data_IF_353265539157
#
_entry.id   IF_353265539157
#
_cell.length_a   1.000
_cell.length_b   1.000
_cell.length_c   1.000
_cell.angle_alpha   90.00
_cell.angle_beta   90.00
_cell.angle_gamma   90.00
#
_symmetry.space_group_name_H-M   'P 1'
#
loop_
_entity.id
_entity.type
_entity.pdbx_description
1 polymer ?
#
# COMPACT_ATOMS: atom_id res chain seq x y z
N UNK A 1 -2.50 -25.27 0.38
CA UNK A 1 -3.09 -24.39 -0.84
C UNK A 1 -3.83 -23.21 0.32
N UNK A 2 -3.20 -21.82 -0.25
CA UNK A 2 -4.32 -20.67 0.20
C UNK A 2 -4.74 -20.20 -0.94
N UNK A 3 -5.73 -19.45 -0.55
CA UNK A 3 -6.57 -19.17 -1.55
C UNK A 3 -7.07 -17.21 -1.32
N UNK A 4 -7.07 -16.35 -2.40
CA UNK A 4 -7.03 -14.62 -2.12
C UNK A 4 -6.09 -14.64 -1.85
N UNK A 5 -5.17 -14.74 -1.02
CA UNK A 5 -4.04 -14.32 0.08
C UNK A 5 -2.74 -15.05 -0.29
N UNK A 6 -1.98 -14.94 -0.62
CA UNK A 6 -0.49 -15.50 -0.86
C UNK A 6 0.03 -16.19 0.34
N UNK A 7 -0.61 -16.44 1.26
CA UNK A 7 0.38 -16.95 2.45
C UNK A 7 1.65 -16.10 2.88
N UNK A 8 2.33 -15.48 2.41
CA UNK A 8 3.76 -15.29 2.86
C UNK A 8 4.11 -13.63 3.11
N UNK A 9 4.84 -13.09 4.03
CA UNK A 9 4.57 -12.14 4.64
C UNK A 9 6.38 -11.50 3.98
N UNK A 10 7.25 -10.54 3.39
CA UNK A 10 8.55 -9.76 3.67
C UNK A 10 8.78 -9.12 5.10
N UNK A 11 9.33 -9.84 6.03
CA UNK A 11 10.18 -9.36 6.82
C UNK A 11 11.26 -8.76 6.65
N UNK A 12 11.81 -7.19 6.97
CA UNK A 12 12.98 -6.26 6.71
C UNK A 12 13.29 -5.82 7.61
N UNK A 13 14.44 -6.54 8.23
CA UNK A 13 15.29 -5.23 9.22
C UNK A 13 16.29 -4.66 8.13
N UNK A 14 15.99 -3.17 8.16
CA UNK A 14 16.85 -2.07 8.16
C UNK A 14 18.31 -1.70 8.10
N UNK A 15 18.30 -2.31 9.73
CA UNK A 15 19.33 -2.12 10.49
C UNK A 15 20.17 -3.01 10.11
N UNK A 16 20.08 -4.16 9.95
CA UNK A 16 21.12 -5.41 9.45
C UNK A 16 21.50 -5.48 7.77
N UNK A 17 20.37 -4.96 6.84
CA UNK A 17 19.94 -5.70 5.68
C UNK A 17 19.37 -6.80 5.32
N UNK A 18 19.10 -7.38 6.58
CA UNK A 18 17.91 -8.97 6.30
C UNK A 18 16.46 -8.74 5.51
N UNK A 19 16.36 -10.05 4.58
CA UNK A 19 15.10 -9.95 4.00
C UNK A 19 14.97 -11.22 4.36
N UNK A 20 13.46 -11.11 4.85
CA UNK A 20 13.03 -12.82 5.01
C UNK A 20 11.56 -12.90 4.31
N UNK A 21 11.34 -13.92 3.55
CA UNK A 21 10.10 -14.52 3.23
C UNK A 21 9.68 -15.59 4.45
N UNK A 22 8.43 -15.32 4.78
CA UNK A 22 8.47 -15.78 6.34
C UNK A 22 6.94 -16.07 5.74
N UNK A 23 6.10 -17.32 6.41
CA UNK A 23 4.91 -18.13 5.88
C UNK A 23 3.63 -17.56 6.86
N UNK A 24 2.66 -16.90 6.84
CA UNK A 24 1.86 -16.70 7.62
C UNK A 24 0.40 -17.72 8.09
N UNK A 25 0.19 -17.40 9.86
CA UNK A 25 -0.77 -18.65 10.45
C UNK A 25 -1.99 -18.39 9.62
N UNK A 26 -2.68 -19.67 8.81
CA UNK A 26 -4.00 -19.42 8.57
C UNK A 26 -5.02 -18.94 9.12
N UNK A 27 -4.49 -19.38 10.55
CA UNK A 27 -6.13 -18.81 11.50
C UNK A 27 -5.99 -17.65 11.64
N UNK A 28 -4.87 -16.60 11.34
CA UNK A 28 -5.34 -15.30 11.44
C UNK A 28 -6.42 -14.67 10.07
N UNK A 29 -6.08 -15.44 9.06
CA UNK A 29 -6.72 -15.22 7.98
C UNK A 29 -8.04 -15.46 8.49
N UNK A 30 -8.75 -16.42 9.38
CA UNK A 30 -9.90 -16.67 9.59
C UNK A 30 -10.50 -15.77 10.54
N UNK A 31 -9.63 -15.48 11.67
CA UNK A 31 -10.01 -14.29 13.11
C UNK A 31 -10.05 -13.02 12.07
N UNK A 32 -9.10 -12.19 11.44
CA UNK A 32 -8.44 -11.11 11.39
C UNK A 32 -8.70 -10.36 9.59
N UNK A 33 -9.02 -12.06 9.09
CA UNK A 33 -9.25 -11.70 7.39
C UNK A 33 -7.95 -10.98 6.23
N UNK A 34 -7.25 -9.93 6.81
CA UNK A 34 -5.74 -9.46 6.20
C UNK A 34 -6.29 -7.84 6.20
N UNK A 35 -5.39 -7.61 5.38
CA UNK A 35 -4.87 -5.83 5.45
C UNK A 35 -4.82 -5.10 6.79
N UNK A 36 -5.61 -4.28 7.19
CA UNK A 36 -6.08 -3.52 8.27
C UNK A 36 -5.95 -4.63 9.73
N UNK A 37 -6.34 -6.02 9.82
CA UNK A 37 -6.86 -6.74 10.81
C UNK A 37 -5.69 -7.53 11.41
N UNK A 38 -4.99 -8.06 10.36
CA UNK A 38 -3.75 -8.98 10.52
C UNK A 38 -2.23 -7.25 10.54
N UNK A 39 -2.88 -6.44 10.11
CA UNK A 39 -1.49 -5.08 10.85
C UNK A 39 -1.92 -4.99 11.94
N UNK A 40 -2.85 -4.92 12.34
CA UNK A 40 -3.22 -5.02 14.13
C UNK A 40 -2.91 -5.86 14.83
N UNK A 41 -3.20 -7.00 14.50
CA UNK A 41 -2.24 -7.95 15.28
C UNK A 41 -1.02 -8.15 15.34
N UNK A 42 -0.05 -7.91 14.29
CA UNK A 42 1.12 -8.01 14.24
C UNK A 42 1.37 -6.90 15.49
N UNK A 43 1.01 -5.47 14.68
CA UNK A 43 1.00 -4.23 16.17
C UNK A 43 1.04 -4.54 17.54
N UNK A 44 0.19 -5.15 17.81
CA UNK A 44 -0.29 -5.69 19.11
C UNK A 44 0.41 -6.63 19.33
N UNK A 45 1.07 -7.45 18.72
CA UNK A 45 2.07 -8.56 19.36
C UNK A 45 3.68 -7.97 19.71
N UNK A 46 4.20 -7.18 19.17
CA UNK A 46 5.26 -6.69 18.36
C UNK A 46 5.57 -5.13 18.73
N UNK A 47 4.78 -4.29 18.79
CA UNK A 47 5.15 -2.96 19.06
C UNK A 47 4.07 -3.00 20.47
N UNK A 48 5.19 -2.89 21.37
CA UNK A 48 4.44 -2.28 22.94
C UNK A 48 4.40 -1.12 22.74
N UNK A 49 3.27 -0.51 24.22
CA UNK A 49 3.35 1.19 24.37
C UNK A 49 4.73 1.81 24.72
N UNK A 50 5.96 1.57 24.95
CA UNK A 50 6.88 1.84 25.12
C UNK A 50 7.35 2.21 24.20
N UNK A 51 6.95 1.56 22.73
CA UNK A 51 8.02 2.06 21.48
C UNK A 51 7.42 3.24 21.04
N UNK A 52 8.26 4.56 20.89
CA UNK A 52 8.01 5.47 20.28
C UNK A 52 8.40 5.66 18.61
N UNK A 53 7.29 6.66 18.05
CA UNK A 53 7.45 6.44 17.08
C UNK A 53 8.30 6.40 15.72
N UNK A 54 9.52 7.27 16.52
CA UNK A 54 10.98 7.07 15.41
C UNK A 54 11.66 6.03 16.39
N UNK A 55 11.25 5.34 17.10
CA UNK A 55 12.28 4.13 17.42
C UNK A 55 12.19 3.19 16.40
N UNK A 56 13.91 2.67 15.89
CA UNK A 56 13.93 1.43 15.25
C UNK A 56 12.91 0.23 15.62
N UNK A 57 12.08 0.05 16.91
CA UNK A 57 11.58 -0.80 16.95
C UNK A 57 9.90 -0.56 16.42
N UNK A 58 9.46 0.55 15.77
CA UNK A 58 8.31 0.64 15.82
C UNK A 58 8.61 0.26 14.26
N UNK A 59 7.08 -0.73 13.94
CA UNK A 59 7.19 -1.53 13.01
C UNK A 59 6.42 -0.30 11.65
N UNK A 60 6.77 -0.85 10.55
CA UNK A 60 6.23 -0.14 9.39
C UNK A 60 5.97 -0.91 8.45
N UNK A 61 4.16 -0.98 8.83
CA UNK A 61 4.29 -2.30 7.60
C UNK A 61 3.39 -2.06 6.43
N UNK A 62 3.29 -2.23 5.31
CA UNK A 62 2.67 -2.12 3.90
C UNK A 62 2.02 -3.34 3.61
N UNK A 63 0.71 -3.50 3.51
CA UNK A 63 -0.12 -4.90 3.50
C UNK A 63 -1.25 -4.83 2.07
N UNK A 64 -1.76 -5.32 1.75
CA UNK A 64 -2.42 -5.62 0.27
C UNK A 64 -3.45 -6.33 1.07
N UNK A 65 -4.96 -5.77 0.58
CA UNK A 65 -6.15 -6.25 1.31
C UNK A 65 -6.02 -7.92 0.79
N UNK A 66 -7.04 -8.47 1.44
CA UNK A 66 -6.90 -10.10 1.40
C UNK A 66 -7.36 -10.36 0.10
N UNK A 67 -8.30 -9.53 -0.86
CA UNK A 67 -8.57 -10.08 -2.45
C UNK A 67 -7.97 -9.02 -2.96
N UNK A 68 -6.97 -8.16 -3.03
CA UNK A 68 -6.13 -7.44 -3.77
C UNK A 68 -5.84 -8.28 -5.24
N UNK A 69 -5.51 -8.23 -5.87
CA UNK A 69 -5.32 -8.83 -7.39
C UNK A 69 -5.97 -10.17 -7.82
N UNK A 70 -7.13 -10.05 -6.71
CA UNK A 70 -8.61 -10.53 -7.75
C UNK A 70 -9.44 -10.03 -8.53
N UNK A 71 -10.08 -10.96 -9.45
CA UNK A 71 -10.96 -10.05 -10.49
C UNK A 71 -12.04 -9.05 -9.96
N UNK A 72 -11.91 -8.86 -7.88
CA UNK A 72 -13.09 -7.75 -7.41
C UNK A 72 -12.63 -6.84 -8.22
N UNK A 73 -13.86 -6.30 -8.41
CA UNK A 73 -13.70 -5.00 -9.30
C UNK A 73 -13.41 -3.99 -7.71
N UNK A 74 -12.62 -2.87 -8.16
CA UNK A 74 -12.20 -1.90 -7.29
C UNK A 74 -11.03 -2.41 -6.09
N UNK A 75 -10.98 -4.06 -5.88
CA UNK A 75 -10.38 -4.52 -4.66
C UNK A 75 -8.60 -4.20 -4.52
N UNK A 76 -7.94 -2.83 -4.73
CA UNK A 76 -6.75 -2.55 -4.80
C UNK A 76 -5.86 -1.75 -3.87
N UNK A 77 -6.90 -1.96 -2.72
CA UNK A 77 -5.89 -0.72 -1.32
C UNK A 77 -4.78 -1.59 -0.97
N UNK A 78 -3.87 -0.95 -0.87
CA UNK A 78 -2.88 -1.14 -0.21
C UNK A 78 -3.22 -0.13 1.92
N UNK A 79 -2.85 -1.39 2.42
CA UNK A 79 -3.24 -0.24 3.98
C UNK A 79 -1.55 -0.01 4.46
N UNK A 80 -1.33 1.20 5.06
CA UNK A 80 0.06 1.16 5.37
C UNK A 80 -0.38 1.45 6.94
N UNK A 81 0.87 0.96 8.00
CA UNK A 81 0.23 0.72 9.32
C UNK A 81 1.28 0.99 10.32
N UNK A 82 1.73 2.06 11.32
CA UNK A 82 2.89 2.29 12.41
C UNK A 82 2.10 2.79 13.11
N UNK A 83 2.93 2.97 14.55
CA UNK A 83 2.94 4.37 15.28
C UNK A 83 3.11 5.32 14.85
N UNK A 84 2.09 6.42 14.57
CA UNK A 84 1.98 7.76 14.37
C UNK A 84 2.59 8.98 15.18
N UNK A 85 3.75 9.42 14.29
CA UNK A 85 4.77 10.54 15.76
C UNK A 85 3.77 11.70 15.88
N UNK A 86 2.47 12.13 15.18
CA UNK A 86 1.60 13.55 15.47
C UNK A 86 0.87 12.89 16.72
N UNK A 87 0.06 11.86 16.45
CA UNK A 87 -1.03 11.10 17.49
C UNK A 87 -0.02 10.44 18.52
N UNK A 88 0.72 9.17 18.39
CA UNK A 88 1.03 8.57 18.68
C UNK A 88 0.25 7.35 19.27
N UNK A 89 -0.65 7.21 18.57
CA UNK A 89 -2.10 6.18 18.67
C UNK A 89 -1.37 5.34 16.93
N UNK A 90 -2.04 4.01 17.02
CA UNK A 90 -1.90 3.43 15.26
C UNK A 90 -2.11 4.37 14.13
N UNK A 91 -1.33 4.62 13.35
CA UNK A 91 -1.94 4.99 12.09
C UNK A 91 -1.98 3.77 11.29
N UNK A 92 -3.16 3.90 10.54
CA UNK A 92 -3.35 2.74 9.35
C UNK A 92 -3.92 4.13 8.58
N UNK A 93 -3.67 3.68 7.08
CA UNK A 93 -3.16 4.77 5.73
C UNK A 93 -3.97 3.93 4.61
N UNK A 94 -5.14 4.22 4.10
CA UNK A 94 -4.93 3.21 2.85
C UNK A 94 -4.85 4.21 1.10
N UNK A 95 -3.78 3.44 0.50
CA UNK A 95 -3.55 3.82 -0.70
C UNK A 95 -4.09 3.30 -1.46
N UNK A 96 -4.44 3.59 -2.38
CA UNK A 96 -5.29 3.19 -3.70
C UNK A 96 -4.24 2.34 -4.89
N UNK A 97 -4.81 2.83 -6.58
CA UNK A 97 -4.05 2.43 -7.87
C UNK A 97 -3.50 1.07 -7.34
N UNK A 98 -2.15 1.03 -7.85
CA UNK A 98 -1.74 -0.82 -8.37
C UNK A 98 -1.28 -1.72 -7.41
N UNK A 99 -0.16 -0.69 -6.52
CA UNK A 99 0.69 -1.39 -5.94
C UNK A 99 0.18 -2.42 -5.14
N UNK A 100 -0.42 -2.52 -4.26
CA UNK A 100 -0.83 -3.73 -3.69
C UNK A 100 -1.82 -4.97 -4.79
N UNK A 101 -2.06 -5.10 -5.56
CA UNK A 101 -1.99 -6.02 -6.56
C UNK A 101 -0.84 -6.54 -7.39
N UNK A 102 0.12 -5.67 -7.25
CA UNK A 102 1.63 -6.04 -8.09
C UNK A 102 1.98 -6.64 -6.82
N UNK A 103 2.07 -5.93 -5.37
CA UNK A 103 2.45 -7.12 -4.67
C UNK A 103 1.82 -8.34 -4.45
N UNK A 104 0.55 -8.61 -4.71
CA UNK A 104 0.00 -9.91 -4.60
C UNK A 104 0.95 -11.05 -5.91
N UNK A 105 0.86 -10.45 -7.09
CA UNK A 105 1.34 -11.20 -7.92
C UNK A 105 2.76 -11.33 -8.07
N UNK A 106 3.39 -10.41 -7.20
CA UNK A 106 4.84 -10.63 -6.32
C UNK A 106 4.76 -11.71 -5.43
N UNK A 107 3.79 -12.65 -5.19
CA UNK A 107 3.67 -13.30 -3.95
C UNK A 107 3.68 -13.16 -2.48
N UNK A 108 3.40 -12.08 -2.31
CA UNK A 108 3.36 -11.68 -0.78
C UNK A 108 2.18 -10.87 -0.43
N UNK A 109 1.33 -10.79 0.82
CA UNK A 109 0.82 -10.39 1.27
C UNK A 109 1.19 -9.23 1.82
N UNK A 110 2.33 -9.16 2.88
CA UNK A 110 2.93 -7.85 3.45
C UNK A 110 4.41 -7.73 3.17
N UNK A 111 4.67 -6.44 3.26
CA UNK A 111 5.87 -5.99 3.95
C UNK A 111 5.99 -5.54 5.30
N UNK A 112 7.28 -5.43 6.25
CA UNK A 112 7.57 -5.34 7.38
C UNK A 112 8.47 -4.67 7.14
N UNK A 113 9.03 -3.72 7.88
CA UNK A 113 10.32 -2.93 8.15
C UNK A 113 10.14 -2.80 9.54
N UNK A 114 11.48 -3.02 9.88
CA UNK A 114 12.35 -2.94 11.45
C UNK A 114 13.40 -1.91 10.89
N UNK A 115 13.79 -2.00 12.30
CA UNK A 115 15.41 -1.11 12.24
C UNK A 115 14.58 0.32 11.10
N UNK A 116 16.17 0.95 11.40
CA UNK A 116 16.94 1.54 10.11
C UNK A 116 18.08 1.54 9.83
N UNK A 117 17.92 1.99 8.11
CA UNK A 117 19.03 1.92 7.32
C UNK A 117 20.11 2.92 7.86
N UNK A 118 21.03 3.11 7.64
CA UNK A 118 22.02 4.04 8.07
C UNK A 118 22.29 5.25 6.66
N UNK A 119 21.68 4.92 5.32
CA UNK A 119 21.52 5.22 4.48
C UNK A 119 20.77 5.18 3.87
N UNK A 120 20.14 6.25 3.25
CA UNK A 120 18.88 6.36 1.86
C UNK A 120 18.62 4.98 0.93
N UNK A 121 17.92 4.23 1.45
CA UNK A 121 17.60 2.84 0.55
C UNK A 121 16.16 2.93 -0.23
N UNK A 122 16.09 2.04 -0.94
CA UNK A 122 15.28 1.72 -1.60
C UNK A 122 15.14 0.11 -2.04
N UNK A 123 13.64 -0.77 -1.52
CA UNK A 123 13.68 -2.30 -1.74
C UNK A 123 13.13 -2.19 -3.16
N UNK A 124 13.45 -2.84 -3.81
CA UNK A 124 12.69 -3.78 -4.98
C UNK A 124 12.27 -4.85 -4.76
N UNK A 125 11.28 -5.42 -5.24
CA UNK A 125 10.81 -6.78 -5.22
C UNK A 125 10.31 -7.22 -6.81
N UNK A 126 11.08 -7.82 -7.13
CA UNK A 126 11.15 -8.81 -8.53
C UNK A 126 9.90 -10.26 -8.63
N UNK A 127 8.90 -10.52 -7.93
CA UNK A 127 8.46 -12.02 -7.71
C UNK A 127 9.26 -12.35 -6.40
N UNK A 128 10.62 -13.43 -6.42
CA UNK A 128 11.19 -14.07 -5.70
C UNK A 128 12.47 -13.18 -5.48
N UNK A 129 12.79 -11.99 -6.50
CA UNK A 129 14.35 -11.94 -5.53
C UNK A 129 13.65 -10.50 -5.39
N UNK A 130 14.32 -9.83 -4.24
CA UNK A 130 13.65 -8.94 -3.07
C UNK A 130 15.44 -8.17 -2.95
N UNK A 131 15.64 -7.11 -2.80
CA UNK A 131 16.96 -6.33 -2.68
C UNK A 131 16.68 -5.40 -2.08
N UNK A 132 17.48 -4.60 -1.45
CA UNK A 132 17.62 -2.99 -0.59
C UNK A 132 18.94 -2.85 -1.40
N UNK A 133 18.28 -1.23 -1.89
CA UNK A 133 19.46 -0.80 -3.19
C UNK A 133 19.55 0.60 -2.81
N UNK A 134 20.81 1.28 -3.02
CA UNK A 134 20.92 2.20 -2.86
C UNK A 134 19.95 3.56 -3.26
N UNK A 135 19.70 4.15 -2.32
CA UNK A 135 18.77 5.87 -2.72
C UNK A 135 19.68 6.85 -2.72
N UNK A 136 20.51 6.96 -2.42
CA UNK A 136 21.28 8.21 -1.97
C UNK A 136 21.19 9.57 -3.36
N UNK A 137 21.28 8.91 -4.59
CA UNK A 137 20.86 9.95 -5.83
C UNK A 137 19.66 10.16 -5.90
N UNK A 138 18.24 9.83 -5.05
CA UNK A 138 17.18 9.99 -5.14
C UNK A 138 17.09 11.02 -4.11
N UNK A 139 17.95 11.32 -3.09
CA UNK A 139 17.40 12.33 -2.18
C UNK A 139 16.91 13.48 -2.32
N UNK A 140 15.83 14.17 -1.83
CA UNK A 140 15.27 14.95 -2.20
C UNK A 140 14.12 15.54 -2.93
N UNK A 141 14.04 14.01 -3.52
CA UNK A 141 13.06 14.24 -5.17
C UNK A 141 11.98 14.29 -4.64
N UNK A 142 10.59 14.43 -5.40
CA UNK A 142 9.50 14.17 -5.03
C UNK A 142 9.14 12.71 -5.22
N UNK A 143 8.02 12.17 -4.86
CA UNK A 143 7.29 10.81 -4.59
C UNK A 143 7.40 10.52 -5.89
N UNK A 144 6.60 11.20 -6.81
CA UNK A 144 6.10 10.66 -7.62
C UNK A 144 7.47 10.53 -9.37
N UNK A 145 8.47 11.88 -9.00
CA UNK A 145 9.88 12.03 -9.77
C UNK A 145 10.72 10.64 -9.20
N UNK A 146 10.65 10.16 -7.75
CA UNK A 146 11.52 9.48 -7.26
C UNK A 146 10.58 8.02 -8.05
N UNK A 147 9.47 7.67 -8.48
CA UNK A 147 8.72 6.43 -9.06
C UNK A 147 9.04 6.62 -10.30
N UNK A 148 9.48 7.49 -11.02
CA UNK A 148 10.10 7.40 -12.04
C UNK A 148 11.52 7.19 -12.85
N UNK A 149 12.10 8.06 -11.63
CA UNK A 149 13.50 7.52 -11.96
C UNK A 149 14.00 6.24 -11.54
N UNK A 150 13.15 5.63 -10.24
CA UNK A 150 13.49 4.18 -10.52
C UNK A 150 13.18 3.15 -11.26
N UNK A 151 11.98 3.68 -12.02
CA UNK A 151 11.20 2.74 -13.17
C UNK A 151 12.57 2.90 -14.29
N UNK A 152 12.96 3.74 -14.62
CA UNK A 152 14.03 3.89 -15.45
C UNK A 152 14.97 3.41 -14.88
N UNK A 153 15.90 3.23 -13.45
CA UNK A 153 17.12 2.69 -13.36
C UNK A 153 17.05 1.11 -13.48
N UNK A 154 15.96 0.21 -13.34
CA UNK A 154 15.30 -0.77 -13.28
C UNK A 154 15.26 -1.46 -14.69
N UNK A 155 14.94 -0.24 -15.07
CA UNK A 155 14.46 -0.72 -16.89
C UNK A 155 13.28 -1.65 -16.99
N UNK A 156 12.07 -1.34 -15.55
CA UNK A 156 10.93 -1.75 -15.70
C UNK A 156 9.67 -1.00 -15.83
N UNK A 157 9.28 -0.26 -16.57
CA UNK A 157 8.21 0.69 -16.78
C UNK A 157 6.73 0.19 -16.09
N UNK A 158 6.87 -1.24 -15.97
CA UNK A 158 5.42 -1.86 -15.05
C UNK A 158 5.71 -1.74 -13.76
N UNK A 159 6.65 -1.66 -13.10
CA UNK A 159 7.34 -1.73 -11.78
C UNK A 159 6.19 -0.67 -11.07
N UNK A 160 5.53 -0.59 -9.79
CA UNK A 160 4.72 -0.10 -9.09
C UNK A 160 5.62 0.53 -7.96
N UNK A 161 5.45 1.97 -8.07
CA UNK A 161 6.63 2.70 -6.50
C UNK A 161 5.64 3.04 -5.85
N UNK A 162 6.15 2.82 -4.58
CA UNK A 162 5.81 3.78 -3.59
C UNK A 162 6.28 4.52 -2.94
N UNK A 163 6.69 5.66 -2.72
CA UNK A 163 7.43 6.81 -2.47
C UNK A 163 7.80 7.53 -1.21
N UNK A 164 8.56 8.26 -0.60
CA UNK A 164 8.36 9.29 0.21
C UNK A 164 8.87 10.33 -0.76
N UNK A 165 8.31 12.01 -0.41
CA UNK A 165 9.31 13.19 -0.63
C UNK A 165 10.02 13.29 0.28
N UNK A 166 10.89 14.68 -0.13
CA UNK A 166 11.09 15.60 0.72
C UNK A 166 10.90 15.88 2.38
N UNK A 167 9.51 15.85 2.26
CA UNK A 167 8.58 15.78 4.02
C UNK A 167 8.74 14.50 4.56
N UNK A 168 8.64 13.27 3.87
CA UNK A 168 9.09 12.50 4.62
C UNK A 168 10.71 11.86 4.67
N UNK A 169 11.49 12.50 4.22
CA UNK A 169 12.71 12.52 4.94
C UNK A 169 13.04 13.18 5.83
N UNK A 170 12.82 14.64 5.84
CA UNK A 170 12.49 15.70 6.82
C UNK A 170 11.62 15.39 8.29
N UNK A 171 10.94 13.97 7.82
CA UNK A 171 10.01 14.28 8.76
C UNK A 171 9.10 14.74 9.37
N UNK A 172 8.30 15.55 8.76
CA UNK A 172 7.01 16.11 8.89
C UNK A 172 6.00 15.12 8.91
N UNK A 173 5.34 15.69 10.22
CA UNK A 173 4.34 14.54 11.15
C UNK A 173 3.10 14.13 10.06
N UNK A 174 2.69 14.51 9.08
CA UNK A 174 1.96 14.62 8.67
C UNK A 174 2.34 14.59 6.45
N UNK A 175 3.60 13.59 7.01
CA UNK A 175 3.96 13.80 5.48
C UNK A 175 3.65 12.51 5.13
N UNK A 176 3.41 12.14 3.78
CA UNK A 176 2.54 11.20 3.15
C UNK A 176 3.38 10.24 1.96
N UNK A 177 2.98 9.18 1.73
CA UNK A 177 3.76 8.14 0.63
C UNK A 177 2.62 8.28 -0.61
N UNK A 178 3.18 8.51 -1.87
CA UNK A 178 2.99 8.39 -2.86
C UNK A 178 2.71 7.46 -3.86
N UNK A 179 1.85 7.00 -4.59
CA UNK A 179 2.26 6.16 -5.56
C UNK A 179 1.54 6.68 -6.88
N UNK A 180 2.06 7.14 -8.00
CA UNK A 180 1.02 7.66 -8.75
C UNK A 180 0.21 8.61 -8.79
N UNK A 181 -1.14 8.41 -8.95
CA UNK A 181 -2.18 9.58 -8.01
C UNK A 181 -2.79 9.16 -7.18
N UNK A 182 -2.47 7.97 -5.98
CA UNK A 182 -2.93 7.68 -5.05
C UNK A 182 -1.74 7.79 -4.05
N UNK A 183 -2.25 8.23 -2.57
CA UNK A 183 -1.77 8.39 -1.76
C UNK A 183 -2.37 7.70 -0.39
N UNK A 184 -1.10 7.47 0.28
CA UNK A 184 -1.20 6.71 1.75
C UNK A 184 -0.86 8.35 2.45
N UNK A 185 -1.81 9.25 2.90
CA UNK A 185 -1.91 10.46 3.58
C UNK A 185 -1.64 11.07 4.62
N UNK A 186 -2.38 10.39 5.33
CA UNK A 186 -2.69 10.79 6.94
C UNK A 186 -1.76 9.79 8.15
N UNK A 187 -1.82 10.71 9.17
CA UNK A 187 -0.70 9.70 10.49
C UNK A 187 0.35 10.11 10.28
N UNK A 188 1.19 10.45 9.53
CA UNK A 188 2.32 10.66 9.59
C UNK A 188 3.28 9.66 9.53
N UNK A 189 2.69 8.62 8.03
CA UNK A 189 3.23 7.49 7.67
C UNK A 189 4.71 7.61 6.72
N UNK A 190 4.72 8.35 6.18
CA UNK A 190 5.68 9.44 5.70
C UNK A 190 6.40 9.59 6.38
N UNK A 191 6.48 10.04 7.48
CA UNK A 191 7.78 10.63 8.39
C UNK A 191 8.11 9.44 9.33
N UNK A 192 7.29 8.33 9.36
CA UNK A 192 8.09 6.97 9.98
C UNK A 192 8.89 5.93 8.89
N UNK A 193 8.16 6.37 7.48
CA UNK A 193 9.01 5.63 6.36
C UNK A 193 10.72 6.35 6.03
N UNK A 194 10.57 7.73 6.33
CA UNK A 194 11.52 8.84 5.51
C UNK A 194 12.91 8.22 7.22
N UNK A 195 12.14 8.23 8.65
CA UNK A 195 12.95 8.04 9.90
C UNK A 195 13.91 6.49 10.02
N UNK A 196 12.99 5.71 9.11
CA UNK A 196 13.17 4.77 8.94
C UNK A 196 14.92 4.43 7.75
N UNK A 197 15.28 5.44 7.36
CA UNK A 197 16.28 5.64 5.82
C UNK A 197 15.22 5.24 4.32
N UNK A 198 14.14 5.08 4.45
CA UNK A 198 13.34 4.18 3.32
C UNK A 198 12.80 5.07 2.47
N UNK A 199 13.40 5.12 1.40
CA UNK A 199 13.07 6.18 0.29
C UNK A 199 11.90 5.77 -1.04
N UNK A 200 11.89 4.27 -0.88
CA UNK A 200 10.79 3.66 -1.92
C UNK A 200 11.00 2.76 -1.80
N UNK A 201 9.37 1.62 -2.10
CA UNK A 201 9.59 0.65 -2.25
C UNK A 201 8.81 0.39 -3.73
N UNK A 202 9.41 -0.19 -4.58
CA UNK A 202 9.62 -0.60 -6.23
C UNK A 202 9.28 -1.99 -6.21
N UNK A 203 7.90 -2.29 -6.81
CA UNK A 203 7.38 -3.83 -6.91
C UNK A 203 6.87 -4.35 -8.35
N UNK A 204 7.22 -5.34 -8.80
CA UNK A 204 6.88 -6.15 -9.97
C UNK A 204 6.65 -7.82 -9.87
N UNK A 205 5.25 -7.89 -9.94
CA UNK A 205 4.74 -9.84 -9.92
C UNK A 205 3.94 -9.96 -11.08
N UNK A 206 4.51 -10.88 -11.46
CA UNK A 206 3.24 -11.68 -12.87
C UNK A 206 3.28 -13.24 -12.00
N UNK A 207 3.17 -13.38 -11.14
CA UNK A 207 2.74 -14.89 -10.54
C UNK A 207 1.18 -14.36 -10.47
N UNK A 208 0.38 -15.45 -10.73
CA UNK A 208 -1.00 -16.17 -10.07
C UNK A 208 -1.44 -15.51 -9.05
N UNK A 209 -2.92 -15.03 -9.02
CA UNK A 209 -3.75 -15.24 -7.42
C UNK A 209 -4.41 -16.33 -7.68
N UNK A 210 -4.76 -16.99 -6.74
CA UNK A 210 -5.63 -18.16 -7.20
C UNK A 210 -6.79 -17.92 -5.80
N UNK A 211 -8.19 -18.44 -6.87
CA UNK A 211 -9.45 -18.03 -5.88
C UNK A 211 -10.04 -19.70 -5.60
N UNK A 212 -10.75 -20.26 -4.65
CA UNK A 212 -11.12 -21.29 -4.30
C UNK A 212 -12.43 -21.88 -5.10
N UNK A 213 -13.03 -21.11 -5.39
CA UNK A 213 -14.43 -21.17 -6.44
C UNK A 213 -14.57 -20.43 -7.15
N UNK A 214 -13.21 -20.23 -8.45
CA UNK A 214 -12.57 -19.48 -9.36
C UNK A 214 -14.84 -18.94 -10.25
N UNK A 215 -15.96 -19.92 -10.92
CA UNK A 215 -16.76 -19.57 -11.26
C UNK A 215 -17.65 -19.13 -10.48
N UNK A 216 -17.86 -19.67 -9.31
CA UNK A 216 -18.65 -18.66 -8.59
C UNK A 216 -18.25 -17.07 -7.81
N UNK A 217 -16.69 -16.72 -7.72
CA UNK A 217 -16.44 -15.68 -7.44
C UNK A 217 -16.69 -14.95 -9.13
N UNK A 218 -16.55 -15.26 -10.21
CA UNK A 218 -16.65 -14.53 -11.53
C UNK A 218 -18.17 -13.78 -11.13
N UNK A 219 -18.91 -15.09 -11.32
CA UNK A 219 -20.22 -14.22 -10.95
C UNK A 219 -20.74 -13.04 -10.03
N UNK A 220 -20.17 -13.59 -8.95
CA UNK A 220 -20.41 -11.83 -8.07
C UNK A 220 -19.58 -11.23 -8.19
N UNK A 221 -18.36 -11.27 -9.08
CA UNK A 221 -17.72 -10.17 -9.46
C UNK A 221 -19.10 -8.94 -11.00
N UNK A 222 -19.56 -10.36 -11.79
CA UNK A 222 -19.88 -9.71 -12.99
C UNK A 222 -21.34 -9.02 -12.15
N UNK A 223 -22.09 -9.65 -11.22
CA UNK A 223 -23.47 -8.91 -10.28
C UNK A 223 -23.04 -7.46 -9.82
N UNK A 224 -21.81 -7.31 -9.25
CA UNK A 224 -21.31 -6.29 -9.15
C UNK A 224 -21.12 -4.93 -10.28
N UNK A 225 -20.47 -5.60 -11.30
CA UNK A 225 -20.24 -4.71 -12.13
C UNK A 225 -21.80 -4.05 -13.07
N UNK A 226 -22.85 -5.17 -13.57
CA UNK A 226 -24.13 -4.90 -13.46
C UNK A 226 -24.35 -4.23 -12.21
N UNK A 227 -24.80 -4.18 -11.21
CA UNK A 227 -25.06 -2.82 -10.09
C UNK A 227 -24.36 -2.04 -10.02
N UNK A 228 -22.93 -1.63 -10.67
CA UNK A 228 -22.60 -0.46 -11.00
C UNK A 228 -23.17 0.19 -12.51
N UNK A 229 -23.49 -0.26 -12.99
CA UNK A 229 -24.36 0.03 -14.13
C UNK A 229 -25.46 0.98 -14.19
N UNK A 230 -26.16 0.16 -13.58
CA UNK A 230 -27.73 -0.19 -13.02
C UNK A 230 -27.39 1.73 -11.94
N UNK A 231 -26.64 1.41 -11.19
CA UNK A 231 -26.33 2.62 -9.80
C UNK A 231 -25.70 4.05 -10.86
N UNK A 232 -24.97 4.10 -11.82
CA UNK A 232 -24.96 5.17 -12.62
C UNK A 232 -26.15 5.76 -13.47
N UNK A 233 -26.57 5.06 -13.65
CA UNK A 233 -28.07 5.31 -14.35
C UNK A 233 -29.56 5.90 -13.58
N UNK A 234 -29.25 5.29 -12.10
CA UNK A 234 -30.44 5.75 -11.22
C UNK A 234 -29.44 6.41 -9.83
N UNK A 235 -29.43 7.18 -10.19
CA UNK A 235 -28.17 7.86 -8.85
C UNK A 235 -29.62 8.25 -7.82
N UNK A 236 -28.58 7.89 -6.06
CA UNK A 236 -28.89 8.04 -4.69
C UNK A 236 -29.91 9.70 -5.12
N UNK A 237 -31.01 9.52 -4.79
CA UNK A 237 -31.42 10.91 -4.82
C UNK A 237 -31.61 11.02 -2.93
N UNK A 238 -30.75 12.80 -2.96
CA UNK A 238 -30.57 13.09 -1.88
C UNK A 238 -29.30 13.18 -1.60
N UNK A 239 -28.45 12.84 -2.16
CA UNK A 239 -27.07 12.46 -1.93
C UNK A 239 -25.86 13.11 -2.42
N UNK A 240 -24.98 13.30 -2.05
CA UNK A 240 -23.92 14.75 -2.25
C UNK A 240 -23.55 13.81 -3.93
N UNK A 241 -23.28 14.21 -4.86
CA UNK A 241 -23.09 13.44 -6.37
C UNK A 241 -21.31 12.81 -6.38
N UNK A 242 -20.80 12.96 -5.43
CA UNK A 242 -20.21 12.17 -5.76
C UNK A 242 -20.09 10.94 -4.49
N UNK A 243 -21.30 10.95 -3.86
CA UNK A 243 -21.55 9.88 -3.22
C UNK A 243 -23.11 8.97 -4.37
N UNK A 244 -23.23 9.82 -4.51
CA UNK A 244 -24.45 9.81 -5.45
C UNK A 244 -24.39 8.66 -6.64
N UNK A 245 -23.23 8.60 -7.00
CA UNK A 245 -23.11 7.02 -7.73
C UNK A 245 -21.62 6.59 -7.72
N UNK A 246 -20.83 5.37 -8.61
CA UNK A 246 -19.91 4.94 -8.52
C UNK A 246 -18.57 5.75 -9.06
N UNK A 247 -17.69 6.25 -8.84
CA UNK A 247 -16.32 7.27 -9.56
C UNK A 247 -16.27 8.04 -8.86
N UNK A 248 -14.91 8.81 -8.82
CA UNK A 248 -14.73 9.90 -8.37
C UNK A 248 -15.19 11.07 -9.32
N UNK A 249 -15.00 10.83 -10.40
CA UNK A 249 -15.68 12.33 -11.22
C UNK A 249 -16.86 12.74 -11.13
N UNK A 250 -18.12 11.99 -10.37
CA UNK A 250 -19.50 12.26 -10.30
C UNK A 250 -19.59 13.62 -10.02
N UNK A 251 -18.88 14.32 -9.44
CA UNK A 251 -19.00 15.96 -9.33
C UNK A 251 -19.20 16.79 -10.41
N UNK A 252 -17.94 16.22 -11.02
CA UNK A 252 -17.54 17.05 -12.50
C UNK A 252 -18.65 17.00 -13.11
N UNK A 253 -19.67 15.89 -13.19
CA UNK A 253 -20.90 15.94 -14.35
C UNK A 253 -21.79 17.25 -13.92
N UNK A 254 -21.78 17.66 -12.55
CA UNK A 254 -22.57 18.83 -12.13
C UNK A 254 -22.15 19.99 -11.34
N UNK A 255 -20.81 20.12 -11.35
CA UNK A 255 -20.14 21.40 -10.84
C UNK A 255 -19.12 21.32 -11.86
N UNK A 256 -18.87 22.28 -12.92
CA UNK A 256 -17.39 22.44 -12.90
C UNK A 256 -16.27 22.64 -11.49
N UNK A 257 -15.65 21.09 -11.82
CA UNK A 257 -14.37 21.19 -10.64
C UNK A 257 -13.08 20.79 -11.32
N UNK A 258 -12.86 21.74 -12.46
CA UNK A 258 -11.38 21.78 -13.60
C UNK A 258 -10.40 21.51 -12.36
N UNK A 259 -10.28 22.16 -11.20
CA UNK A 259 -9.19 22.79 -9.98
C UNK A 259 -8.80 20.89 -9.62
N UNK A 260 -10.12 20.15 -9.63
CA UNK A 260 -9.40 18.85 -8.77
C UNK A 260 -9.00 17.96 -9.72
N UNK A 261 -9.03 18.34 -10.97
CA UNK A 261 -8.14 17.68 -12.46
C UNK A 261 -6.80 18.03 -12.32
N UNK A 262 -6.67 19.38 -12.61
CA UNK A 262 -5.62 19.91 -12.53
C UNK A 262 -4.24 20.09 -11.58
N UNK A 263 -4.84 20.18 -10.55
CA UNK A 263 -4.11 20.74 -9.44
C UNK A 263 -2.91 19.12 -8.64
N UNK A 264 -2.96 17.67 -9.39
CA UNK A 264 -2.57 16.86 -9.13
C UNK A 264 -1.44 16.15 -10.02
#
# INVERSE_FOLDING_TARGET
MRYAETGFNLEIDLSRGNIERVETDPRDTELYLGGLGTNAKIIWDRVPPEVEAFSPDNLLIFAAGLLCGTPATGCNRTIVSTISPQTRLMAFSMMGGFWAPELKYAGYDKVIFRGKSPNLVYLWINNDKVEIRDASHLQGKGGIETGELIRQELKEPRAQVAAIGLAGENRVYFASIEQGHSSASRGGIGAVMGDKGLKAIAVRGTGDVYIAQPDEFLELCNEVLEYIKAREEKPIPGVMPILAGLGSPQEMKIHDEKWHTESF
#
